data_IF_550796049021
#
_entry.id   IF_550796049021
#
_cell.length_a   1.000
_cell.length_b   1.000
_cell.length_c   1.000
_cell.angle_alpha   90.00
_cell.angle_beta   90.00
_cell.angle_gamma   90.00
#
_symmetry.space_group_name_H-M   'P 1'
#
loop_
_entity.id
_entity.type
_entity.pdbx_description
1 polymer ?
#
# COMPACT_ATOMS: atom_id res chain seq x y z
N UNK A 1 11.67 7.41 1.29
CA UNK A 1 11.99 6.34 0.49
C UNK A 1 11.22 5.80 0.03
N UNK A 2 10.71 5.36 -0.82
CA UNK A 2 9.81 4.47 -1.49
C UNK A 2 10.02 3.57 -1.39
N UNK A 3 9.71 2.32 -1.18
CA UNK A 3 9.91 0.58 -1.23
C UNK A 3 8.67 -0.44 -1.12
N UNK A 4 8.75 -1.31 -2.63
CA UNK A 4 7.89 -1.83 -2.83
C UNK A 4 7.75 -3.30 -1.97
N UNK A 5 7.22 -3.90 -2.32
CA UNK A 5 6.48 -5.55 -1.64
C UNK A 5 8.24 -5.85 -0.68
N UNK A 6 9.25 -5.60 -0.18
CA UNK A 6 10.59 -5.48 0.24
C UNK A 6 10.20 -5.91 1.30
N UNK A 7 9.19 -5.01 2.83
CA UNK A 7 8.94 -5.11 3.78
C UNK A 7 8.38 -6.90 4.28
N UNK A 8 7.16 -6.84 3.25
CA UNK A 8 6.82 -8.34 3.24
C UNK A 8 7.51 -9.37 2.87
N UNK A 9 8.46 -9.30 2.48
CA UNK A 9 9.01 -10.63 1.70
C UNK A 9 10.40 -10.83 2.22
N UNK A 10 11.08 -9.39 3.02
CA UNK A 10 12.37 -9.48 3.68
C UNK A 10 11.81 -9.01 4.92
N UNK A 11 11.18 -9.09 5.77
CA UNK A 11 10.71 -8.04 7.25
C UNK A 11 12.16 -7.93 8.07
N UNK A 12 12.72 -9.02 8.43
CA UNK A 12 13.74 -8.75 8.94
C UNK A 12 14.99 -7.91 8.67
N UNK A 13 15.09 -8.06 7.26
CA UNK A 13 16.12 -7.13 7.43
C UNK A 13 15.56 -6.11 7.19
N UNK A 14 14.10 -5.60 6.46
CA UNK A 14 13.75 -4.24 6.77
C UNK A 14 13.95 -3.67 7.92
N UNK A 15 13.19 -4.19 9.27
CA UNK A 15 13.08 -4.14 10.40
C UNK A 15 14.71 -3.90 11.30
N UNK A 16 15.61 -4.25 10.94
CA UNK A 16 17.11 -4.62 11.57
C UNK A 16 17.46 -2.79 10.79
N UNK A 17 17.18 -2.63 9.93
CA UNK A 17 17.56 -1.37 9.53
C UNK A 17 16.68 -0.20 9.84
N UNK A 18 14.91 -0.48 9.54
CA UNK A 18 14.36 0.27 10.81
C UNK A 18 14.52 0.99 11.87
N UNK A 19 14.83 0.08 12.43
CA UNK A 19 14.90 0.20 13.86
C UNK A 19 15.71 1.45 14.51
N UNK A 20 17.04 1.46 13.76
CA UNK A 20 18.13 2.32 13.31
C UNK A 20 17.28 3.82 13.38
N UNK A 21 16.62 3.85 12.90
CA UNK A 21 15.75 5.13 12.05
C UNK A 21 14.46 5.48 13.09
N UNK A 22 13.70 4.26 13.93
CA UNK A 22 12.56 4.64 14.18
C UNK A 22 12.26 5.92 15.09
N UNK A 23 12.56 6.36 16.34
CA UNK A 23 13.03 7.95 16.79
C UNK A 23 13.14 9.07 15.92
N UNK A 24 13.90 8.65 14.65
CA UNK A 24 13.35 9.59 13.38
C UNK A 24 12.38 9.85 12.64
N UNK A 25 12.01 8.35 11.94
CA UNK A 25 10.35 8.23 11.89
C UNK A 25 9.36 8.74 12.85
N UNK A 26 9.49 8.56 13.69
CA UNK A 26 8.56 9.02 15.15
C UNK A 26 8.51 10.71 15.34
N UNK A 27 9.22 11.78 14.93
CA UNK A 27 9.59 12.70 15.19
C UNK A 27 9.39 13.55 13.89
N UNK A 28 9.24 12.89 12.92
CA UNK A 28 9.15 13.70 11.40
C UNK A 28 10.37 13.77 10.74
N UNK A 29 11.73 13.63 11.29
CA UNK A 29 12.94 14.04 10.67
C UNK A 29 13.36 12.83 9.58
N UNK A 30 12.50 11.79 9.66
CA UNK A 30 12.09 10.80 8.40
C UNK A 30 11.40 10.45 7.66
N UNK A 31 10.83 10.55 6.82
CA UNK A 31 9.74 10.06 5.99
C UNK A 31 10.18 8.48 5.59
N UNK A 32 9.56 8.01 5.95
CA UNK A 32 9.41 6.10 5.77
C UNK A 32 8.45 5.76 5.09
N UNK A 33 8.29 6.00 3.73
CA UNK A 33 6.85 5.54 3.01
C UNK A 33 7.12 4.24 2.26
N UNK A 34 6.13 3.30 1.99
CA UNK A 34 6.09 2.32 1.90
C UNK A 34 4.92 1.71 0.92
N UNK A 35 5.34 1.49 -0.43
CA UNK A 35 4.36 1.04 -1.03
C UNK A 35 3.86 -0.35 -0.40
N UNK A 36 2.10 -0.85 -1.11
CA UNK A 36 1.56 -1.77 -0.21
C UNK A 36 1.05 -1.79 0.96
N UNK A 37 0.16 -2.42 1.44
CA UNK A 37 -0.25 -2.64 2.51
C UNK A 37 -1.08 -3.79 3.17
N UNK A 38 0.05 -4.54 2.59
CA UNK A 38 0.24 -6.50 2.74
C UNK A 38 0.45 -6.84 4.45
N UNK A 39 0.04 -7.73 4.93
CA UNK A 39 -0.73 -7.53 6.41
C UNK A 39 1.28 -7.77 7.19
N UNK A 40 2.19 -7.80 6.93
CA UNK A 40 3.52 -7.93 7.60
C UNK A 40 3.64 -6.55 7.28
N UNK A 41 3.60 -5.46 6.08
CA UNK A 41 4.09 -4.35 6.36
C UNK A 41 2.84 -2.98 7.29
N UNK A 42 1.60 -4.04 7.38
CA UNK A 42 0.86 -3.10 8.49
C UNK A 42 1.38 -3.34 9.72
N UNK A 43 1.62 -4.57 9.81
CA UNK A 43 2.53 -5.10 11.18
C UNK A 43 3.92 -3.89 11.72
N UNK A 44 4.39 -3.44 10.52
CA UNK A 44 5.93 -2.97 10.66
C UNK A 44 5.56 -1.32 10.95
N UNK A 45 4.25 -1.00 10.05
CA UNK A 45 3.82 0.34 10.82
C UNK A 45 3.29 0.28 11.91
N UNK A 46 2.02 -0.47 12.36
CA UNK A 46 1.95 -0.36 14.17
C UNK A 46 3.01 -0.28 14.72
N UNK A 47 4.26 -1.29 14.52
CA UNK A 47 5.37 -0.94 15.27
C UNK A 47 6.49 0.59 15.19
N UNK A 48 5.82 0.99 14.57
CA UNK A 48 6.60 2.35 14.30
C UNK A 48 7.45 2.20 13.12
N UNK A 49 7.99 1.72 12.65
CA UNK A 49 9.12 1.33 11.59
C UNK A 49 8.77 1.79 10.45
N UNK A 50 7.37 2.08 9.78
CA UNK A 50 7.51 3.23 8.47
C UNK A 50 6.58 4.80 8.99
N UNK A 51 6.43 5.59 8.58
CA UNK A 51 6.00 6.42 8.85
C UNK A 51 3.94 6.62 8.02
N UNK A 52 4.55 6.10 6.68
CA UNK A 52 3.14 5.50 6.06
C UNK A 52 3.30 4.80 5.09
N UNK A 53 2.23 3.98 4.83
CA UNK A 53 2.19 3.46 3.27
C UNK A 53 1.22 3.29 2.72
N UNK A 54 1.17 3.61 1.31
CA UNK A 54 -0.10 3.80 0.16
C UNK A 54 -0.06 2.42 0.06
N UNK A 55 -1.43 1.95 -0.11
CA UNK A 55 -1.89 0.49 -0.34
C UNK A 55 -2.82 0.69 -1.50
N UNK A 56 -2.66 -0.01 -2.74
CA UNK A 56 -3.46 -0.30 -3.88
C UNK A 56 -4.96 -0.69 -3.16
N UNK A 57 -5.69 -1.05 -4.67
CA UNK A 57 -7.12 -1.55 -4.14
C UNK A 57 -6.98 -2.68 -5.45
N UNK A 58 -6.31 -3.64 -5.38
CA UNK A 58 -5.95 -4.91 -6.20
C UNK A 58 -7.26 -5.76 -6.64
N UNK A 59 -8.44 -5.62 -5.49
CA UNK A 59 -9.37 -6.61 -5.35
C UNK A 59 -10.16 -5.78 -6.39
N UNK A 60 -10.43 -4.60 -7.01
CA UNK A 60 -11.37 -3.30 -7.27
C UNK A 60 -10.59 -3.33 -8.91
N UNK A 61 -9.87 -3.13 -8.79
CA UNK A 61 -8.73 -3.61 -10.03
C UNK A 61 -9.50 -4.96 -11.20
N UNK A 62 -9.38 -5.79 -10.09
CA UNK A 62 -9.78 -6.99 -11.02
C UNK A 62 -11.34 -7.50 -11.51
N UNK A 63 -12.13 -6.80 -10.06
CA UNK A 63 -13.60 -6.68 -10.37
C UNK A 63 -14.05 -6.08 -11.33
N UNK A 64 -13.30 -4.54 -11.57
CA UNK A 64 -14.05 -3.76 -12.65
C UNK A 64 -13.29 -4.05 -14.23
N UNK A 65 -12.35 -4.77 -13.87
CA UNK A 65 -11.60 -5.27 -15.10
C UNK A 65 -13.14 -6.26 -15.82
N UNK A 66 -13.56 -7.34 -14.75
CA UNK A 66 -14.47 -7.89 -15.54
C UNK A 66 -15.69 -7.33 -15.98
N UNK A 67 -15.88 -6.46 -15.64
CA UNK A 67 -17.03 -5.41 -15.71
C UNK A 67 -16.78 -4.77 -18.05
N UNK A 68 -15.39 -4.38 -17.49
CA UNK A 68 -14.86 -3.66 -18.96
C UNK A 68 -14.87 -4.38 -20.02
N UNK A 69 -14.58 -5.79 -20.14
CA UNK A 69 -14.28 -6.49 -20.63
C UNK A 69 -15.20 -7.59 -21.44
N UNK A 70 -16.73 -7.07 -20.53
CA UNK A 70 -17.97 -7.71 -21.03
C UNK A 70 -18.45 -6.67 -21.48
N UNK A 71 -18.23 -5.33 -21.14
CA UNK A 71 -19.12 -3.80 -21.98
C UNK A 71 -18.15 -4.22 -23.50
N UNK A 72 -17.09 -4.04 -23.40
CA UNK A 72 -16.26 -4.52 -24.77
C UNK A 72 -16.79 -5.40 -25.63
N UNK A 73 -17.31 -6.80 -25.50
CA UNK A 73 -17.44 -7.72 -25.66
C UNK A 73 -18.95 -7.71 -26.25
N UNK A 74 -19.74 -6.70 -25.20
CA UNK A 74 -21.46 -6.62 -25.92
C UNK A 74 -21.23 -5.24 -26.95
N UNK A 75 -20.39 -4.40 -27.07
CA UNK A 75 -19.99 -3.48 -27.88
C UNK A 75 -20.40 -2.28 -27.63
N UNK A 76 -20.66 -1.93 -25.84
CA UNK A 76 -20.75 -0.61 -25.42
C UNK A 76 -19.61 0.41 -25.48
N UNK A 77 -18.23 -0.10 -26.00
CA UNK A 77 -16.91 0.63 -26.08
C UNK A 77 -15.94 0.07 -25.04
N UNK A 78 -15.04 1.43 -25.05
CA UNK A 78 -13.86 1.05 -24.30
C UNK A 78 -14.02 1.83 -22.68
N UNK A 79 -13.65 1.46 -21.52
CA UNK A 79 -13.31 2.20 -20.34
C UNK A 79 -12.37 3.39 -20.57
N UNK A 80 -12.62 4.28 -19.90
CA UNK A 80 -11.93 5.67 -19.91
C UNK A 80 -10.39 5.27 -19.66
N UNK A 81 -9.06 5.71 -20.37
CA UNK A 81 -7.76 5.76 -20.42
C UNK A 81 -7.14 6.56 -19.98
N UNK A 82 -6.09 6.67 -18.66
CA UNK A 82 -6.40 5.78 -17.59
C UNK A 82 -7.92 5.70 -16.81
N UNK A 83 -7.97 4.31 -16.12
CA UNK A 83 -8.85 4.17 -15.66
C UNK A 83 -8.61 4.02 -13.76
N UNK A 84 -8.77 4.89 -12.97
CA UNK A 84 -8.26 4.80 -11.48
C UNK A 84 -8.92 4.49 -10.61
N UNK A 85 -8.44 3.15 -9.57
CA UNK A 85 -9.50 2.67 -8.60
C UNK A 85 -9.16 3.46 -7.07
N UNK A 86 -7.55 4.52 -7.13
CA UNK A 86 -7.81 5.49 -6.15
C UNK A 86 -6.62 4.35 -5.34
N UNK A 87 -6.08 5.28 -4.07
CA UNK A 87 -4.90 4.97 -3.20
C UNK A 87 -5.83 4.81 -1.86
N UNK A 88 -5.35 3.90 -0.62
CA UNK A 88 -5.50 4.10 0.57
C UNK A 88 -4.14 4.24 1.35
N UNK A 89 -4.19 5.18 2.19
CA UNK A 89 -3.45 6.13 2.99
C UNK A 89 -3.40 5.39 4.00
N UNK A 90 -2.20 4.31 4.38
CA UNK A 90 -2.15 4.19 6.10
C UNK A 90 -1.07 4.90 6.96
N UNK A 91 -1.29 4.85 8.14
CA UNK A 91 -0.38 6.00 8.90
C UNK A 91 -0.14 4.82 10.47
N UNK A 92 0.16 5.30 11.43
CA UNK A 92 0.78 4.90 12.12
C UNK A 92 -1.13 5.01 13.27
N UNK A 93 -1.45 6.61 13.08
CA UNK A 93 -3.26 6.94 13.44
C UNK A 93 -4.16 5.86 13.34
N UNK A 94 -4.14 5.39 11.92
CA UNK A 94 -5.57 4.52 11.53
C UNK A 94 -4.99 2.99 11.33
N UNK A 95 -3.56 2.96 11.12
CA UNK A 95 -2.89 1.51 10.96
C UNK A 95 -4.35 0.22 11.53
N UNK A 96 -4.88 0.40 12.28
CA UNK A 96 -5.93 -0.56 13.16
C UNK A 96 -6.49 -0.93 11.68
N UNK A 97 -7.12 0.22 11.49
CA UNK A 97 -8.20 -0.04 10.64
C UNK A 97 -8.29 -0.16 9.29
N UNK A 98 -7.16 0.19 8.50
CA UNK A 98 -6.57 -0.15 7.24
C UNK A 98 -6.66 -1.21 6.74
N UNK A 99 -7.38 -1.64 5.50
CA UNK A 99 -7.62 -2.67 4.86
C UNK A 99 -5.91 -3.08 3.86
N UNK A 100 -5.47 -4.31 4.62
CA UNK A 100 -4.34 -4.90 3.45
C UNK A 100 -4.99 -4.67 2.52
N UNK A 101 -4.62 -4.78 1.10
CA UNK A 101 -4.82 -5.04 0.12
C UNK A 101 -4.45 -6.51 -0.80
#
# INVERSE_FOLDING_TARGET
MPTGGFPQFLPQAYRKVAEKYKAKIANGALALVVADTLPVQLDLLKAGLSGAQVGQRPFEMGYRTMFFLKDIKDGKGKPADPTYTGLDVCTPKNAATCVGG
#
